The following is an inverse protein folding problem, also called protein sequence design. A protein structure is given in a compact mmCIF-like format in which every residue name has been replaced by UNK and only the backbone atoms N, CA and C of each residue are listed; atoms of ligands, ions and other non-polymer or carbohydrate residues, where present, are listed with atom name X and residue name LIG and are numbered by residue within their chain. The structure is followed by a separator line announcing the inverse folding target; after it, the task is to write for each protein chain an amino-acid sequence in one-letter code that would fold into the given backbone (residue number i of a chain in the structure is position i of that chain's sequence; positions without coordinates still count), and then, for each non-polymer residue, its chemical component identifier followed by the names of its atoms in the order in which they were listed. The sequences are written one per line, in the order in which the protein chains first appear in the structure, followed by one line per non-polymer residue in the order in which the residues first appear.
data_IF_687137826830
#
_entry.id   IF_687137826830
#
_cell.length_a   1.000
_cell.length_b   1.000
_cell.length_c   1.000
_cell.angle_alpha   90.00
_cell.angle_beta   90.00
_cell.angle_gamma   90.00
#
_symmetry.space_group_name_H-M   'P 1'
#
loop_
_entity.id
_entity.type
_entity.pdbx_description
1 polymer ?
#
# COMPACT_ATOMS: atom_id res chain seq x y z
N UNK A 1 -5.55 14.16 21.60
CA UNK A 1 -4.60 13.15 20.93
C UNK A 1 -5.39 12.19 20.63
N UNK A 2 -5.03 11.09 19.80
CA UNK A 2 -6.11 10.20 19.98
C UNK A 2 -5.04 9.30 20.97
N UNK A 3 -6.12 8.30 21.75
CA UNK A 3 -5.14 7.67 22.91
C UNK A 3 -5.48 6.42 21.89
N UNK A 4 -4.58 5.64 21.82
CA UNK A 4 -4.71 4.23 20.80
C UNK A 4 -4.87 3.03 21.91
N UNK A 5 -6.07 2.43 21.33
CA UNK A 5 -5.93 0.94 22.54
C UNK A 5 -4.86 0.21 22.27
N UNK A 6 -4.58 -1.17 22.58
CA UNK A 6 -3.68 -2.00 22.51
C UNK A 6 -3.89 -2.77 21.41
N UNK A 7 -5.27 -2.79 21.11
CA UNK A 7 -5.79 -3.31 19.62
C UNK A 7 -5.25 -2.66 18.83
N UNK A 8 -5.37 -1.65 18.55
CA UNK A 8 -5.48 -0.62 17.54
C UNK A 8 -3.58 -0.71 16.91
N UNK A 9 -2.95 -0.33 18.51
CA UNK A 9 -1.42 -0.48 18.32
C UNK A 9 -1.00 -1.85 18.09
N UNK A 10 -1.31 -3.00 18.18
CA UNK A 10 -0.78 -4.09 17.57
C UNK A 10 -1.86 -4.42 16.12
N UNK A 11 -2.65 -3.63 15.68
CA UNK A 11 -3.14 -4.14 13.96
C UNK A 11 -2.12 -3.08 13.23
N UNK A 12 -1.89 -1.87 13.94
CA UNK A 12 -0.72 -1.17 12.82
C UNK A 12 0.38 -1.82 12.85
N UNK A 13 1.24 -2.31 13.77
CA UNK A 13 2.11 -3.02 13.73
C UNK A 13 2.08 -3.82 13.19
N UNK A 14 1.22 -5.11 12.89
CA UNK A 14 1.13 -6.13 12.07
C UNK A 14 0.53 -5.94 10.48
N UNK A 15 -0.08 -4.93 10.37
CA UNK A 15 0.42 -4.07 8.83
C UNK A 15 1.52 -3.86 8.80
N UNK A 16 1.88 -2.92 9.53
CA UNK A 16 3.30 -2.71 9.17
C UNK A 16 4.69 -3.84 8.88
N UNK A 17 4.44 -4.49 9.68
CA UNK A 17 5.26 -5.38 9.82
C UNK A 17 5.26 -6.69 8.03
N UNK A 18 4.45 -5.85 7.10
CA UNK A 18 4.46 -6.17 5.82
C UNK A 18 4.72 -5.37 4.76
N UNK A 19 4.95 -4.11 5.01
CA UNK A 19 5.53 -3.32 4.79
C UNK A 19 7.28 -3.09 4.48
N UNK A 20 7.82 -3.67 3.12
CA UNK A 20 9.44 -3.22 2.09
C UNK A 20 9.26 -1.95 2.43
N UNK A 21 9.74 -0.85 3.19
CA UNK A 21 10.27 0.16 2.85
C UNK A 21 10.77 0.49 2.00
N UNK A 22 11.63 0.16 1.72
CA UNK A 22 12.58 -0.21 0.18
C UNK A 22 12.22 -0.02 -0.86
N UNK A 23 10.78 -0.70 -0.69
CA UNK A 23 9.69 -0.75 -2.27
C UNK A 23 8.41 0.20 -2.28
N UNK A 24 7.87 0.18 -1.06
CA UNK A 24 6.83 1.14 -0.87
C UNK A 24 6.82 2.70 -0.82
N UNK A 25 8.41 2.90 -0.09
CA UNK A 25 8.45 4.34 -0.14
C UNK A 25 8.82 5.27 -1.32
N UNK A 26 9.78 4.69 -2.13
CA UNK A 26 9.48 5.02 -3.74
C UNK A 26 8.62 4.96 -4.40
N UNK A 27 7.58 3.63 -4.22
CA UNK A 27 6.31 3.73 -4.98
C UNK A 27 5.26 4.88 -4.34
N UNK A 28 5.22 5.11 -3.45
CA UNK A 28 4.42 6.24 -2.85
C UNK A 28 4.74 7.50 -2.83
N UNK A 29 5.48 7.86 -2.86
CA UNK A 29 6.35 9.48 -3.24
C UNK A 29 6.96 9.55 -5.42
N UNK A 30 6.88 8.78 -5.63
CA UNK A 30 6.94 8.82 -7.14
C UNK A 30 5.08 8.66 -7.76
N UNK A 31 4.09 8.14 -6.83
CA UNK A 31 2.93 8.21 -7.23
C UNK A 31 2.27 9.89 -6.92
N UNK A 32 3.06 10.29 -5.43
CA UNK A 32 2.15 11.66 -5.18
C UNK A 32 2.72 12.81 -6.17
N UNK A 33 4.06 12.64 -6.97
CA UNK A 33 4.56 13.43 -7.76
C UNK A 33 4.02 13.25 -9.31
N UNK A 34 3.90 12.06 -9.68
CA UNK A 34 2.63 11.87 -10.68
C UNK A 34 1.16 12.52 -10.66
N UNK A 35 0.73 11.52 -9.90
CA UNK A 35 -0.55 11.87 -9.54
C UNK A 35 -1.50 13.39 -9.35
N UNK A 36 -0.04 14.01 -8.66
CA UNK A 36 -0.35 15.45 -7.36
C UNK A 36 0.80 16.35 -8.51
N UNK A 37 0.32 16.78 -9.15
CA UNK A 37 2.03 17.41 -9.95
C UNK A 37 1.99 18.96 -9.35
N UNK A 38 1.80 19.31 -8.29
CA UNK A 38 1.85 20.70 -7.82
C UNK A 38 2.92 20.12 -7.10
N UNK A 39 2.52 18.96 -6.21
CA UNK A 39 3.85 18.81 -5.27
C UNK A 39 5.15 18.56 -5.48
N UNK A 40 5.28 18.78 -6.63
CA UNK A 40 6.73 18.70 -7.35
C UNK A 40 7.86 19.62 -7.09
N UNK A 41 7.08 21.33 -6.61
CA UNK A 41 7.26 22.47 -6.55
C UNK A 41 8.26 22.49 -5.16
N UNK A 42 7.76 21.53 -4.02
CA UNK A 42 9.25 21.10 -2.75
C UNK A 42 10.31 20.68 -3.24
N UNK A 43 10.59 19.84 -4.15
CA UNK A 43 11.33 18.98 -4.75
C UNK A 43 12.56 19.44 -5.75
N UNK A 44 12.65 20.61 -6.06
CA UNK A 44 13.13 21.43 -6.72
C UNK A 44 14.76 20.82 -7.46
N UNK A 45 15.61 20.44 -5.90
CA UNK A 45 16.86 19.95 -5.72
C UNK A 45 16.80 18.31 -6.41
N UNK A 46 15.73 17.90 -6.53
CA UNK A 46 15.97 16.42 -7.23
C UNK A 46 15.95 16.39 -8.36
N UNK A 47 16.54 17.21 -9.18
CA UNK A 47 16.59 17.06 -10.54
C UNK A 47 15.48 16.88 -11.49
N UNK A 48 15.31 16.20 -12.49
CA UNK A 48 14.32 16.16 -13.40
C UNK A 48 12.95 15.09 -12.54
N UNK A 49 11.93 15.89 -12.86
CA UNK A 49 10.78 14.90 -12.48
C UNK A 49 9.53 15.44 -13.11
N UNK A 50 9.65 15.88 -14.43
CA UNK A 50 9.00 16.45 -15.25
C UNK A 50 8.19 14.91 -15.88
N UNK A 51 8.63 14.21 -16.00
CA UNK A 51 7.78 12.64 -16.45
C UNK A 51 7.55 11.57 -15.70
N UNK A 52 6.37 10.91 -15.85
CA UNK A 52 6.58 9.51 -15.28
C UNK A 52 7.76 9.14 -15.13
N UNK A 53 8.60 8.56 -16.47
CA UNK A 53 9.59 8.17 -16.13
C UNK A 53 10.61 8.66 -15.48
N UNK A 54 10.96 10.16 -15.91
CA UNK A 54 12.16 10.72 -15.06
C UNK A 54 11.62 10.59 -13.43
N UNK A 55 10.49 10.41 -12.75
CA UNK A 55 10.03 10.66 -11.63
C UNK A 55 10.70 9.22 -10.94
N UNK A 56 10.16 7.92 -11.25
CA UNK A 56 10.15 6.74 -10.89
C UNK A 56 11.67 6.48 -11.55
N UNK A 57 12.60 6.75 -11.89
CA UNK A 57 13.86 6.62 -12.51
C UNK A 57 14.56 7.36 -11.65
N UNK A 58 13.98 8.15 -10.64
CA UNK A 58 14.70 9.61 -10.21
C UNK A 58 15.32 8.56 -9.11
N UNK A 59 16.25 8.76 -8.34
CA UNK A 59 17.06 7.83 -7.42
C UNK A 59 17.03 8.71 -5.79
N UNK A 60 16.80 10.13 -5.88
CA UNK A 60 16.41 11.18 -5.34
C UNK A 60 15.20 11.00 -4.65
N UNK A 61 14.40 10.93 -5.52
CA UNK A 61 12.84 10.17 -5.59
C UNK A 61 12.92 8.80 -4.69
N UNK A 62 13.43 7.90 -5.23
CA UNK A 62 13.73 6.67 -4.45
C UNK A 62 14.00 6.65 -2.73
N UNK A 63 15.32 7.84 -2.48
CA UNK A 63 15.95 7.95 -1.63
C UNK A 63 14.95 8.67 -0.38
N UNK A 64 14.38 9.45 -1.13
CA UNK A 64 13.24 10.12 -0.34
C UNK A 64 12.32 9.65 0.21
N UNK A 65 11.73 8.62 -0.40
CA UNK A 65 10.60 7.91 -0.11
C UNK A 65 11.13 7.31 0.81
N UNK A 66 11.96 6.18 0.79
CA UNK A 66 12.81 5.82 1.98
C UNK A 66 12.80 6.41 3.55
N UNK A 67 13.23 7.84 3.20
CA UNK A 67 13.14 8.83 4.76
C UNK A 67 11.56 9.03 4.88
N UNK A 68 10.91 8.76 4.54
CA UNK A 68 9.40 9.16 4.42
C UNK A 68 9.01 8.02 5.29
N UNK A 69 9.21 6.65 4.82
CA UNK A 69 8.79 5.28 5.35
C UNK A 69 9.76 5.29 6.51
N UNK A 70 10.98 5.66 6.92
CA UNK A 70 11.72 5.52 8.00
C UNK A 70 11.10 6.53 9.42
N UNK A 71 10.60 7.60 8.81
CA UNK A 71 9.63 8.20 9.76
C UNK A 71 8.57 7.79 9.79
N UNK A 72 7.54 6.99 9.20
CA UNK A 72 6.40 6.18 9.49
C UNK A 72 6.84 5.11 10.55
N UNK A 73 8.15 4.58 10.31
CA UNK A 73 8.50 3.56 10.85
C UNK A 73 8.86 3.38 12.37
N UNK A 74 9.54 4.92 12.79
CA UNK A 74 9.34 5.69 14.18
C UNK A 74 8.55 5.79 14.65
N UNK A 75 7.13 6.24 13.79
CA UNK A 75 5.86 6.43 15.03
C UNK A 75 5.39 5.37 15.10
N UNK A 76 5.33 4.20 14.43
CA UNK A 76 5.09 2.73 14.64
C UNK A 76 5.24 2.22 16.06
N UNK A 77 6.85 2.42 16.03
CA UNK A 77 7.59 1.83 17.63
C UNK A 77 7.82 2.86 18.41
N UNK A 78 7.07 3.69 18.11
CA UNK A 78 6.18 5.28 19.68
C UNK A 78 5.14 5.84 19.45
N UNK A 79 4.00 4.89 19.80
CA UNK A 79 2.42 5.19 19.31
C UNK A 79 2.12 6.18 20.09
N UNK A 80 2.41 5.97 21.60
CA UNK A 80 1.87 6.31 22.41
C UNK A 80 2.49 8.38 22.84
N UNK A 81 3.73 8.37 21.52
CA UNK A 81 4.44 9.92 22.26
C UNK A 81 4.53 10.05 20.43
N UNK A 82 4.10 10.14 19.71
CA UNK A 82 4.19 10.48 18.33
C UNK A 82 4.52 12.37 18.28
N UNK A 83 3.96 12.89 18.62
CA UNK A 83 3.90 14.35 19.21
C UNK A 83 5.42 14.73 19.41
N UNK A 84 5.63 14.22 20.56
CA UNK A 84 7.23 14.55 21.21
C UNK A 84 8.13 13.94 19.87
N UNK A 85 7.79 12.65 19.35
CA UNK A 85 8.71 11.98 18.54
C UNK A 85 9.12 13.09 16.75
N UNK A 86 7.83 13.86 17.19
CA UNK A 86 7.92 14.24 15.68
C UNK A 86 8.28 16.16 15.83
N UNK A 87 8.29 16.23 17.32
CA UNK A 87 8.63 17.89 17.58
C UNK A 87 9.73 18.14 16.36
N UNK A 88 11.14 18.07 16.15
CA UNK A 88 11.89 18.30 15.30
C UNK A 88 11.66 18.46 13.68
N UNK A 89 10.95 17.19 13.29
CA UNK A 89 10.72 17.36 12.07
C UNK A 89 9.28 18.01 11.54
N UNK A 90 8.27 17.91 12.75
CA UNK A 90 7.30 19.81 12.53
C UNK A 90 7.99 20.58 12.37
N UNK A 91 9.01 20.90 12.98
CA UNK A 91 9.55 22.33 12.97
C UNK A 91 10.30 22.52 11.54
N UNK A 92 10.82 21.71 11.07
CA UNK A 92 11.53 21.37 9.96
C UNK A 92 10.30 21.45 8.48
N UNK A 93 9.40 21.01 8.83
CA UNK A 93 8.34 21.28 7.77
C UNK A 93 8.29 22.61 7.72
N UNK A 94 7.32 23.00 8.65
CA UNK A 94 6.92 24.38 9.41
C UNK A 94 7.79 25.31 8.66
N UNK A 95 9.11 25.73 8.94
CA UNK A 95 10.17 26.13 9.50
C UNK A 95 10.98 26.82 8.40
N UNK A 96 11.41 25.49 7.76
CA UNK A 96 12.44 25.51 6.29
C UNK A 96 11.66 25.19 5.34
N UNK A 97 11.05 24.14 5.14
CA UNK A 97 10.39 23.14 3.90
C UNK A 97 9.01 23.82 3.67
N UNK A 98 8.32 24.91 4.13
CA UNK A 98 7.08 25.41 4.03
C UNK A 98 6.01 24.43 3.25
N UNK A 99 5.94 23.31 4.10
CA UNK A 99 5.08 22.08 2.90
C UNK A 99 3.52 23.26 3.55
N UNK A 100 2.57 23.08 2.53
CA UNK A 100 1.42 23.21 3.18
C UNK A 100 0.74 21.86 3.53
N UNK A 101 0.17 21.90 5.00
CA UNK A 101 -0.10 20.68 5.54
C UNK A 101 -1.09 19.30 4.60
N UNK A 102 -2.28 20.49 3.89
CA UNK A 102 -2.88 19.55 3.11
C UNK A 102 -2.22 18.35 1.78
N UNK A 103 -0.64 19.12 1.66
CA UNK A 103 0.11 17.60 1.21
C UNK A 103 0.51 16.49 1.80
N UNK A 104 0.23 16.66 3.42
CA UNK A 104 0.60 15.14 4.01
C UNK A 104 -0.68 14.62 4.00
N UNK A 105 -1.75 14.85 3.97
CA UNK A 105 -3.02 14.14 3.52
C UNK A 105 -2.89 13.23 2.20
N UNK A 106 -2.63 13.63 1.39
CA UNK A 106 -2.13 13.50 -0.59
C UNK A 106 -1.19 12.72 0.26
N UNK A 107 -0.18 12.41 0.53
CA UNK A 107 1.03 11.67 1.21
C UNK A 107 0.19 10.38 1.81
N UNK A 108 -0.01 10.84 2.57
CA UNK A 108 -1.19 9.91 3.44
C UNK A 108 -1.71 8.88 2.70
N UNK A 109 -3.08 9.82 1.53
CA UNK A 109 -3.63 8.49 1.00
C UNK A 109 -2.70 7.55 0.20
N UNK A 110 -2.26 8.48 -0.85
CA UNK A 110 -1.27 7.63 -1.81
C UNK A 110 -0.15 6.46 -0.48
N UNK A 111 -0.38 6.66 0.56
CA UNK A 111 0.99 5.76 0.86
C UNK A 111 -0.17 4.44 1.52
N UNK A 112 -1.57 5.06 1.74
CA UNK A 112 -2.33 3.76 2.38
C UNK A 112 -2.91 2.87 1.02
N UNK A 113 -2.82 3.54 -0.10
CA UNK A 113 -3.02 2.89 -1.31
C UNK A 113 -2.22 2.05 -1.82
N UNK A 114 -0.70 2.82 -1.34
CA UNK A 114 0.53 1.74 -2.42
C UNK A 114 0.67 0.48 -1.01
N UNK A 115 0.09 1.11 0.18
CA UNK A 115 0.15 0.04 1.36
C UNK A 115 -1.01 -1.34 0.99
N UNK A 116 -2.22 -1.03 0.23
CA UNK A 116 -2.77 -1.85 0.55
C UNK A 116 -3.01 -2.73 -0.56
N UNK A 117 -2.68 -2.09 -2.09
CA UNK A 117 -1.60 -2.66 -3.27
C UNK A 117 -0.96 -3.44 -3.18
N UNK A 118 0.41 -3.25 -2.01
CA UNK A 118 1.11 -3.84 -2.32
C UNK A 118 0.85 -5.70 -1.44
N UNK A 119 -0.16 -5.20 -0.05
CA UNK A 119 -0.44 -5.92 0.15
C UNK A 119 -1.22 -7.17 -0.17
N UNK A 120 -2.46 -6.81 -0.99
CA UNK A 120 -2.99 -7.70 -1.50
C UNK A 120 -2.54 -8.32 -2.94
N UNK A 121 -1.51 -7.61 -3.72
CA UNK A 121 -0.76 -7.82 -4.56
C UNK A 121 0.29 -9.16 -4.32
N UNK A 122 1.10 -9.00 -2.70
CA UNK A 122 1.55 -9.79 -2.21
C UNK A 122 1.36 -11.02 -1.50
N UNK A 123 -0.24 -11.42 -1.24
CA UNK A 123 -1.19 -12.04 -1.26
C UNK A 123 -1.04 -12.91 -2.62
N UNK A 124 -1.56 -12.42 -3.72
CA UNK A 124 -1.66 -12.62 -5.10
C UNK A 124 -0.47 -13.59 -5.78
N UNK A 125 0.57 -13.08 -5.07
CA UNK A 125 2.04 -13.59 -5.66
C UNK A 125 2.19 -14.55 -5.39
N UNK A 126 1.71 -14.75 -3.82
CA UNK A 126 2.04 -16.24 -2.89
C UNK A 126 0.90 -16.95 -3.80
N UNK A 127 -0.22 -16.97 -4.23
CA UNK A 127 -0.93 -17.86 -5.01
C UNK A 127 -0.75 -18.75 -5.94
N UNK A 128 -0.23 -17.08 -6.81
CA UNK A 128 0.45 -17.73 -8.48
C UNK A 128 1.99 -18.21 -8.07
N UNK A 129 2.54 -18.29 -7.24
CA UNK A 129 3.64 -18.94 -6.70
C UNK A 129 3.52 -20.68 -6.29
N UNK A 130 2.32 -20.53 -6.00
CA UNK A 130 1.95 -22.12 -5.22
C UNK A 130 0.45 -22.29 -5.56
N UNK A 131 0.06 -22.23 -6.84
CA UNK A 131 -1.07 -22.59 -7.42
C UNK A 131 -1.45 -24.34 -7.73
N UNK A 132 -0.54 -24.83 -6.73
CA UNK A 132 -1.13 -26.58 -6.58
C UNK A 132 -1.42 -26.47 -5.43
N UNK A 133 -1.46 -25.53 -4.16
CA UNK A 133 -1.97 -25.27 -2.86
C UNK A 133 -2.39 -24.02 -2.30
N UNK A 134 -2.81 -24.03 -3.08
CA UNK A 134 -3.77 -22.21 -2.67
C UNK A 134 -4.63 -22.00 -1.43
N UNK A 135 -5.02 -23.22 -1.18
CA UNK A 135 -6.11 -23.42 0.38
C UNK A 135 -4.84 -23.12 0.77
N UNK A 136 -3.91 -24.57 1.51
CA UNK A 136 -2.93 -24.87 2.45
C UNK A 136 -2.44 -23.15 2.32
N UNK A 137 -1.88 -22.38 1.73
CA UNK A 137 -1.27 -21.08 1.52
C UNK A 137 -1.79 -20.06 2.17
N UNK A 138 -3.41 -20.11 1.89
CA UNK A 138 -4.32 -19.35 2.44
C UNK A 138 -4.50 -19.06 3.73
N UNK A 139 -4.59 -20.61 4.14
CA UNK A 139 -5.46 -20.70 5.82
C UNK A 139 -5.07 -20.20 6.81
N UNK A 140 -4.16 -18.89 7.02
CA UNK A 140 -4.07 -18.62 8.15
C UNK A 140 -4.34 -16.83 7.48
N UNK A 141 -4.32 -16.57 6.24
CA UNK A 141 -5.27 -15.45 6.06
C UNK A 141 -6.56 -15.46 6.45
N UNK A 142 -7.01 -16.31 5.52
CA UNK A 142 -8.75 -17.08 6.06
C UNK A 142 -8.87 -16.65 6.90
N UNK A 143 -8.72 -17.83 8.48
CA UNK A 143 -8.97 -17.69 9.65
C UNK A 143 -8.42 -15.81 9.95
N UNK A 144 -7.85 -15.03 9.70
CA UNK A 144 -7.67 -13.74 10.07
C UNK A 144 -8.80 -12.93 9.77
N UNK A 145 -8.85 -12.88 8.18
CA UNK A 145 -10.37 -12.46 7.60
C UNK A 145 -11.71 -12.98 8.69
N UNK A 146 -11.55 -14.34 9.02
CA UNK A 146 -13.14 -14.75 9.02
C UNK A 146 -12.78 -14.31 10.66
N UNK A 147 -12.31 -14.41 11.42
CA UNK A 147 -11.97 -14.31 13.39
C UNK A 147 -11.46 -13.14 13.85
N UNK A 148 -10.79 -12.46 13.07
CA UNK A 148 -10.21 -11.16 13.69
C UNK A 148 -10.84 -9.54 12.95
N UNK A 149 -10.98 -10.30 11.62
CA UNK A 149 -11.03 -8.80 10.81
C UNK A 149 -12.82 -8.80 10.53
N UNK A 150 -13.42 -9.84 10.82
CA UNK A 150 -14.92 -10.26 10.35
C UNK A 150 -15.30 -9.05 9.33
N UNK A 151 -14.72 -9.73 8.05
CA UNK A 151 -14.80 -9.44 6.81
C UNK A 151 -15.73 -10.07 6.19
N UNK A 152 -16.91 -9.82 5.61
CA UNK A 152 -18.07 -10.97 5.18
C UNK A 152 -17.58 -11.31 3.66
N UNK A 153 -17.38 -12.63 3.70
CA UNK A 153 -16.80 -12.99 2.43
C UNK A 153 -17.17 -12.78 0.62
N UNK A 154 -18.29 -11.97 0.77
CA UNK A 154 -18.87 -11.44 -0.41
C UNK A 154 -17.55 -10.61 -0.78
N UNK A 155 -17.40 -9.97 -0.12
CA UNK A 155 -16.60 -8.73 -0.08
C UNK A 155 -14.92 -9.22 -1.08
N UNK A 156 -14.68 -10.61 -0.86
CA UNK A 156 -13.72 -10.80 -1.31
C UNK A 156 -14.07 -11.04 -2.96
N UNK A 157 -15.03 -11.29 -3.26
CA UNK A 157 -15.63 -11.29 -4.82
C UNK A 157 -15.78 -10.15 -5.10
N UNK A 158 -16.30 -8.74 -4.73
CA UNK A 158 -15.89 -7.42 -5.54
C UNK A 158 -14.96 -7.48 -5.43
N UNK A 159 -13.82 -7.55 -4.50
CA UNK A 159 -12.43 -7.33 -4.44
C UNK A 159 -12.01 -7.70 -5.60
N UNK A 160 -12.16 -9.31 -5.86
CA UNK A 160 -11.63 -9.65 -7.43
C UNK A 160 -12.17 -9.16 -8.66
N UNK A 161 -13.53 -8.44 -8.80
CA UNK A 161 -14.34 -8.15 -9.61
C UNK A 161 -13.66 -6.83 -10.07
N UNK A 162 -13.54 -6.07 -8.99
CA UNK A 162 -12.43 -4.48 -8.92
C UNK A 162 -11.14 -4.66 -9.57
N UNK A 163 -10.73 -5.77 -9.07
CA UNK A 163 -9.25 -5.75 -9.88
C UNK A 163 -8.99 -6.46 -11.20
N UNK A 164 -10.15 -7.44 -11.50
CA UNK A 164 -10.17 -7.61 -13.11
C UNK A 164 -10.39 -6.73 -13.84
N UNK A 165 -11.60 -5.67 -13.00
CA UNK A 165 -11.59 -4.46 -14.40
C UNK A 165 -10.28 -3.26 -14.14
N UNK A 166 -9.22 -3.27 -12.98
CA UNK A 166 -8.41 -2.84 -12.83
C UNK A 166 -7.32 -3.35 -13.56
N UNK A 167 -7.17 -4.38 -13.81
CA UNK A 167 -5.80 -4.80 -15.23
C UNK A 167 -6.48 -4.97 -16.37
N UNK A 168 -8.09 -5.10 -16.49
CA UNK A 168 -8.54 -5.07 -18.05
C UNK A 168 -8.44 -3.95 -18.48
N UNK A 169 -8.43 -2.65 -17.74
CA UNK A 169 -8.25 -1.21 -18.18
C UNK A 169 -6.94 -0.81 -18.36
N UNK A 170 -5.63 -1.94 -17.46
CA UNK A 170 -4.39 -1.16 -17.73
C UNK A 170 -3.82 -2.47 -18.82
N UNK A 171 -4.59 -3.35 -19.05
CA UNK A 171 -3.54 -4.04 -20.61
C UNK A 171 -4.79 -4.05 -21.57
N UNK A 172 -5.38 -3.12 -21.52
CA UNK A 172 -6.42 -2.60 -22.87
C UNK A 172 -6.46 -4.06 -23.71
N UNK A 173 -6.22 -3.88 -24.94
CA UNK A 173 -6.32 -4.89 -25.99
C UNK A 173 -5.82 -6.50 -25.75
N UNK A 174 -4.26 -6.09 -24.62
CA UNK A 174 -3.65 -7.63 -24.58
C UNK A 174 -4.48 -8.34 -23.47
N UNK A 175 -5.60 -7.39 -22.82
CA UNK A 175 -6.49 -8.66 -22.01
C UNK A 175 -7.58 -9.52 -22.53
N UNK A 176 -6.98 -10.49 -23.23
CA UNK A 176 -7.95 -10.82 -24.56
C UNK A 176 -8.87 -11.64 -23.71
N UNK A 177 -9.89 -12.25 -24.20
CA UNK A 177 -11.05 -13.13 -23.13
C UNK A 177 -10.94 -14.36 -23.07
N UNK A 178 -9.33 -15.40 -23.68
CA UNK A 178 -8.79 -15.96 -22.70
C UNK A 178 -7.71 -15.70 -21.74
N UNK A 179 -7.39 -14.88 -21.54
CA UNK A 179 -7.00 -14.42 -20.45
C UNK A 179 -7.72 -14.17 -19.72
N UNK A 180 -8.81 -13.43 -19.79
CA UNK A 180 -9.90 -12.75 -18.91
C UNK A 180 -10.38 -14.13 -18.20
N UNK A 181 -10.66 -15.49 -19.32
CA UNK A 181 -11.45 -16.37 -18.71
C UNK A 181 -10.40 -17.04 -17.70
N UNK A 182 -8.93 -17.32 -18.29
CA UNK A 182 -7.90 -17.54 -17.18
C UNK A 182 -8.01 -16.89 -15.73
N UNK A 183 -7.88 -15.44 -15.68
CA UNK A 183 -7.52 -15.14 -14.55
C UNK A 183 -8.85 -15.15 -13.71
N UNK A 184 -10.07 -15.09 -14.11
CA UNK A 184 -11.39 -15.56 -13.39
C UNK A 184 -11.25 -16.70 -13.10
N UNK A 185 -10.61 -17.46 -13.71
CA UNK A 185 -10.76 -19.17 -12.55
C UNK A 185 -9.54 -18.77 -11.84
N UNK A 186 -8.44 -18.22 -12.08
CA UNK A 186 -7.53 -18.11 -11.06
C UNK A 186 -8.13 -16.89 -9.78
N UNK A 187 -9.15 -16.12 -10.04
CA UNK A 187 -9.59 -14.91 -8.57
C UNK A 187 -10.86 -16.05 -7.78
N UNK A 188 -11.42 -16.71 -9.13
CA UNK A 188 -12.59 -17.64 -7.98
C UNK A 188 -11.58 -18.71 -6.94
N UNK A 189 -10.56 -19.46 -7.55
CA UNK A 189 -9.77 -20.34 -6.49
C UNK A 189 -9.39 -19.29 -5.26
N UNK A 190 -8.89 -18.02 -5.41
CA UNK A 190 -8.03 -16.99 -4.68
C UNK A 190 -9.39 -17.08 -3.94
N UNK A 191 -10.21 -16.18 -4.00
CA UNK A 191 -11.92 -15.84 -3.30
C UNK A 191 -12.08 -17.69 -2.52
N UNK A 192 -12.45 -18.74 -3.10
CA UNK A 192 -12.63 -19.92 -2.41
C UNK A 192 -11.60 -20.16 -1.35
N UNK A 193 -10.42 -19.83 -1.65
CA UNK A 193 -9.10 -20.47 -0.54
C UNK A 193 -9.49 -19.43 0.69
N UNK A 194 -9.69 -17.69 0.48
CA UNK A 194 -9.70 -16.54 1.16
C UNK A 194 -11.27 -17.04 2.10
N UNK A 195 -12.07 -17.98 1.55
CA UNK A 195 -13.56 -18.00 2.49
C UNK A 195 -13.61 -19.19 3.04
N UNK A 196 -12.27 -20.33 3.25
CA UNK A 196 -12.35 -21.68 3.34
C UNK A 196 -12.14 -21.60 5.09
N UNK A 197 -12.35 -20.78 5.71
CA UNK A 197 -12.48 -20.81 7.48
C UNK A 197 -13.12 -19.88 7.88
N UNK A 198 -14.26 -19.76 7.44
CA UNK A 198 -15.78 -18.74 7.36
C UNK A 198 -16.34 -20.37 8.02
N UNK A 199 -16.69 -20.14 9.03
CA UNK A 199 -17.35 -21.36 9.61
C UNK A 199 -18.40 -21.21 10.95
#
# INVERSE_FOLDING_TARGET
MADWTDAEKSTISAVWGQVDINEVGPLALGRVLIVYPWTQRYFGSFGDVSTAAAIMGNPKVAAHGKVVCGALDKAVKNMGNILATYKSLSETHANKLFVDPDNFRVLADVLTIVIAAKVVCGALDKAVKNMGNILATYKSLSETHANKLFVDPENFRVLADVLTIVIAAKFGAAFTPEIQATWQKFMKVVVAAMSSRYF
#
